data_IF_177931501570
#
_entry.id   IF_177931501570
#
_cell.length_a   1.000
_cell.length_b   1.000
_cell.length_c   1.000
_cell.angle_alpha   90.00
_cell.angle_beta   90.00
_cell.angle_gamma   90.00
#
_symmetry.space_group_name_H-M   'P 1'
#
loop_
_entity.id
_entity.type
_entity.pdbx_description
1 polymer ?
#
# COMPACT_ATOMS: atom_id res chain seq x y z
N UNK A 1 6.13 11.45 73.69
CA UNK A 1 4.90 10.61 74.16
C UNK A 1 3.98 10.95 73.26
N UNK A 2 3.90 10.54 71.89
CA UNK A 2 2.89 11.10 70.73
C UNK A 2 1.83 10.63 71.20
N UNK A 3 0.38 11.65 71.09
CA UNK A 3 -1.03 11.00 71.10
C UNK A 3 -1.60 11.36 69.63
N UNK A 4 -1.84 10.41 69.36
CA UNK A 4 -2.77 9.90 67.80
C UNK A 4 -3.38 10.92 67.53
N UNK A 5 -3.56 11.43 66.41
CA UNK A 5 -4.36 12.40 65.68
C UNK A 5 -5.82 11.22 65.08
N UNK A 6 -6.65 11.53 65.63
CA UNK A 6 -7.92 11.08 64.99
C UNK A 6 -8.22 10.95 63.93
N UNK A 7 -8.03 10.55 63.05
CA UNK A 7 -8.55 10.29 61.47
C UNK A 7 -10.55 10.23 61.26
N UNK A 8 -11.21 11.21 61.14
CA UNK A 8 -12.74 11.63 60.46
C UNK A 8 -12.56 10.40 58.81
N UNK A 9 -13.47 9.37 59.33
CA UNK A 9 -13.42 8.11 58.29
C UNK A 9 -14.96 8.22 58.14
N UNK A 10 -15.66 9.93 57.37
CA UNK A 10 -16.62 10.29 57.26
C UNK A 10 -16.52 10.82 55.67
N UNK A 11 -15.87 10.25 54.33
CA UNK A 11 -16.14 10.26 53.61
C UNK A 11 -17.69 9.68 52.99
N UNK A 12 -18.28 10.31 52.70
CA UNK A 12 -19.66 9.44 51.85
C UNK A 12 -18.98 9.34 50.27
N UNK A 13 -18.75 8.13 50.18
CA UNK A 13 -18.76 7.58 48.57
C UNK A 13 -20.22 7.71 47.98
N UNK A 14 -20.28 8.62 47.28
CA UNK A 14 -21.35 8.63 46.28
C UNK A 14 -21.55 7.71 44.99
N UNK A 15 -21.99 6.37 44.97
CA UNK A 15 -22.03 5.48 43.76
C UNK A 15 -23.08 6.42 43.19
N UNK A 16 -22.32 6.64 41.95
CA UNK A 16 -22.73 7.45 40.69
C UNK A 16 -23.08 6.38 39.78
N UNK A 17 -24.77 6.08 39.44
CA UNK A 17 -24.39 4.73 38.74
C UNK A 17 -23.82 5.06 37.07
N UNK A 18 -22.83 4.54 36.26
CA UNK A 18 -22.71 4.48 35.00
C UNK A 18 -23.52 4.98 34.28
N UNK A 19 -23.03 5.91 33.57
CA UNK A 19 -24.43 6.17 32.44
C UNK A 19 -24.06 4.94 31.35
N UNK A 20 -24.46 4.07 30.71
CA UNK A 20 -24.63 3.09 30.00
C UNK A 20 -25.33 4.24 28.48
N UNK A 21 -24.27 5.15 27.43
CA UNK A 21 -25.04 5.09 26.68
C UNK A 21 -25.33 4.35 25.35
N UNK A 22 -26.46 3.90 25.17
CA UNK A 22 -26.97 2.98 24.05
C UNK A 22 -27.21 3.84 22.98
N UNK A 23 -26.59 3.65 21.52
CA UNK A 23 -27.61 4.32 20.84
C UNK A 23 -28.56 3.31 20.00
N UNK A 24 -29.38 3.17 20.56
CA UNK A 24 -30.71 2.21 19.75
C UNK A 24 -31.63 3.26 19.00
N UNK A 25 -30.80 3.46 17.66
CA UNK A 25 -31.30 4.28 16.43
C UNK A 25 -31.10 3.02 15.62
N UNK A 26 -32.44 2.21 15.84
CA UNK A 26 -33.08 1.06 14.77
C UNK A 26 -33.61 1.74 13.91
N UNK A 27 -32.66 1.98 12.35
CA UNK A 27 -33.98 2.82 11.49
C UNK A 27 -34.92 2.22 10.87
N UNK A 28 -35.47 3.08 11.06
CA UNK A 28 -37.01 2.34 10.82
C UNK A 28 -36.91 2.89 8.84
N UNK A 29 -36.96 1.74 8.56
CA UNK A 29 -36.99 2.00 6.88
C UNK A 29 -38.92 1.42 6.42
N UNK A 30 -39.14 2.11 6.20
CA UNK A 30 -40.86 2.36 5.55
C UNK A 30 -40.59 2.87 4.30
N UNK A 31 -40.59 1.74 3.04
CA UNK A 31 -40.56 1.91 1.74
C UNK A 31 -42.00 2.79 1.61
N UNK A 32 -41.47 3.73 1.13
CA UNK A 32 -42.51 4.70 0.17
C UNK A 32 -42.43 4.85 -0.92
N UNK A 33 -43.77 4.31 -1.75
CA UNK A 33 -44.15 4.05 -3.17
C UNK A 33 -44.75 5.62 -3.17
N UNK A 34 -43.59 6.33 -4.11
CA UNK A 34 -44.88 7.81 -4.43
C UNK A 34 -44.13 8.46 -4.96
N UNK A 35 -44.18 8.89 -6.48
CA UNK A 35 -43.67 9.73 -7.55
C UNK A 35 -42.66 10.91 -7.79
N UNK A 36 -41.82 10.84 -7.94
CA UNK A 36 -40.59 11.60 -8.55
C UNK A 36 -39.71 12.92 -7.71
N UNK A 37 -38.75 12.24 -7.42
CA UNK A 37 -37.82 13.24 -6.87
C UNK A 37 -37.01 13.53 -8.08
N UNK A 38 -36.77 14.37 -8.57
CA UNK A 38 -35.67 15.36 -9.01
C UNK A 38 -34.31 14.70 -9.10
N UNK A 39 -33.29 14.27 -9.30
CA UNK A 39 -32.27 13.94 -8.91
C UNK A 39 -31.42 14.90 -9.66
N UNK A 40 -30.12 15.67 -9.55
CA UNK A 40 -29.35 16.20 -10.30
C UNK A 40 -28.58 15.30 -11.59
N UNK A 41 -28.89 15.47 -12.61
CA UNK A 41 -28.06 14.77 -13.83
C UNK A 41 -26.74 15.00 -13.89
N UNK A 42 -25.84 14.28 -13.48
CA UNK A 42 -24.43 14.08 -14.49
C UNK A 42 -24.16 12.74 -14.88
N UNK A 43 -24.22 12.95 -16.72
CA UNK A 43 -23.63 11.75 -17.63
C UNK A 43 -23.38 10.39 -16.93
N UNK A 44 -23.80 9.62 -17.24
CA UNK A 44 -22.80 8.37 -17.26
C UNK A 44 -23.28 7.50 -18.19
N UNK A 45 -22.55 7.46 -19.55
CA UNK A 45 -23.11 6.90 -20.84
C UNK A 45 -22.80 5.28 -20.26
N UNK A 46 -23.53 4.57 -20.30
CA UNK A 46 -23.79 3.30 -20.27
C UNK A 46 -24.40 2.83 -21.26
N UNK A 47 -23.37 2.35 -22.64
CA UNK A 47 -23.84 1.36 -23.66
C UNK A 47 -23.99 0.09 -22.88
N UNK A 48 -25.20 -0.63 -22.94
CA UNK A 48 -25.89 -1.72 -22.58
C UNK A 48 -25.80 -2.50 -24.40
N UNK A 49 -25.02 -3.12 -24.32
CA UNK A 49 -25.46 -4.78 -25.81
C UNK A 49 -24.61 -5.94 -25.47
N UNK A 50 -25.38 -6.33 -24.59
CA UNK A 50 -24.73 -8.56 -24.57
C UNK A 50 -25.55 -9.16 -23.46
N UNK A 51 -26.22 -9.69 -23.60
CA UNK A 51 -26.45 -10.61 -22.15
C UNK A 51 -25.15 -11.63 -22.65
N UNK A 52 -25.24 -12.13 -21.07
CA UNK A 52 -24.92 -13.01 -20.61
C UNK A 52 -23.84 -12.92 -19.53
N UNK A 53 -24.24 -13.79 -18.28
CA UNK A 53 -24.16 -14.38 -16.97
C UNK A 53 -22.31 -14.07 -16.63
N UNK A 54 -22.33 -13.41 -15.65
CA UNK A 54 -20.89 -13.60 -14.29
C UNK A 54 -21.10 -12.83 -13.59
N UNK A 55 -21.06 -13.04 -12.75
CA UNK A 55 -20.71 -12.54 -11.37
C UNK A 55 -19.13 -12.03 -11.24
N UNK A 56 -18.92 -10.59 -11.64
CA UNK A 56 -17.80 -9.77 -11.58
C UNK A 56 -17.96 -9.17 -10.14
N UNK A 57 -16.84 -10.39 -9.12
CA UNK A 57 -16.63 -9.61 -7.99
C UNK A 57 -16.50 -8.39 -8.05
N UNK A 58 -16.54 -7.18 -7.24
CA UNK A 58 -16.38 -5.96 -6.60
C UNK A 58 -15.28 -5.05 -7.00
N UNK A 59 -16.08 -4.02 -7.86
CA UNK A 59 -15.77 -2.74 -8.20
C UNK A 59 -14.51 -2.54 -7.67
N UNK A 60 -12.89 -2.34 -8.18
CA UNK A 60 -11.82 -1.70 -7.78
C UNK A 60 -12.72 -0.56 -7.30
N UNK A 61 -12.17 -0.06 -6.20
CA UNK A 61 -12.75 1.18 -5.15
C UNK A 61 -11.29 1.97 -5.67
N UNK A 62 -12.03 3.03 -6.19
CA UNK A 62 -11.12 4.11 -6.85
C UNK A 62 -9.92 4.36 -6.08
N UNK A 63 -8.57 4.15 -7.11
CA UNK A 63 -7.56 4.79 -6.72
C UNK A 63 -7.37 6.12 -6.08
N UNK A 64 -6.85 5.84 -4.65
CA UNK A 64 -6.48 7.87 -4.35
C UNK A 64 -5.44 8.21 -5.15
N UNK A 65 -5.81 8.72 -6.37
CA UNK A 65 -5.08 9.40 -6.99
C UNK A 65 -3.89 10.37 -6.30
N UNK A 66 -5.03 11.10 -5.05
CA UNK A 66 -4.10 12.29 -3.92
C UNK A 66 -2.20 11.46 -3.72
N UNK A 67 -2.49 10.45 -3.61
CA UNK A 67 -1.32 9.74 -3.19
C UNK A 67 0.37 9.14 -4.17
N UNK A 68 -0.87 9.18 -5.11
CA UNK A 68 0.21 9.13 -6.33
C UNK A 68 0.82 10.49 -6.82
N UNK A 69 0.25 11.56 -6.29
CA UNK A 69 0.38 13.24 -7.37
C UNK A 69 -0.17 13.24 -8.63
N UNK A 70 -1.60 12.58 -8.73
CA UNK A 70 -2.36 12.70 -9.90
C UNK A 70 -1.68 12.33 -11.29
N UNK A 71 -0.56 12.01 -10.98
CA UNK A 71 0.14 11.67 -12.40
C UNK A 71 0.58 10.55 -12.78
N UNK A 72 0.63 9.57 -11.78
CA UNK A 72 1.80 8.24 -11.82
C UNK A 72 0.18 7.28 -11.66
N UNK A 73 0.17 6.56 -12.46
CA UNK A 73 -0.68 5.13 -12.60
C UNK A 73 -0.50 4.23 -11.93
N UNK A 74 -1.58 3.53 -11.30
CA UNK A 74 -1.32 2.11 -10.41
C UNK A 74 -1.07 1.25 -11.18
N UNK A 75 -0.23 0.35 -10.67
CA UNK A 75 -0.35 -1.34 -11.53
C UNK A 75 -1.70 -2.22 -11.09
N UNK A 76 -2.14 -2.58 -12.28
CA UNK A 76 -3.16 -3.68 -12.22
C UNK A 76 -2.43 -4.96 -11.43
N UNK A 77 -3.17 -5.33 -10.51
CA UNK A 77 -2.72 -6.67 -10.04
C UNK A 77 -3.66 -7.62 -9.53
N UNK A 78 -3.92 -9.09 -9.81
CA UNK A 78 -5.41 -9.26 -9.68
C UNK A 78 -5.05 -10.45 -8.47
N UNK A 79 -4.14 -10.71 -7.90
CA UNK A 79 -3.64 -11.83 -6.96
C UNK A 79 -3.02 -11.02 -5.96
N UNK A 80 -2.47 -9.73 -5.30
CA UNK A 80 -1.30 -9.03 -4.80
C UNK A 80 -2.35 -8.52 -4.08
N UNK A 81 -2.58 -8.55 -3.02
CA UNK A 81 -3.46 -7.19 -2.25
C UNK A 81 -3.18 -6.07 -1.56
N UNK A 82 -3.67 -4.86 -2.79
CA UNK A 82 -2.92 -3.92 -3.04
C UNK A 82 -4.22 -2.57 -2.09
N UNK A 83 -3.03 -1.91 -1.60
CA UNK A 83 -3.69 -0.74 -0.36
C UNK A 83 -2.98 0.90 -0.82
N UNK A 84 -3.80 1.42 -0.48
CA UNK A 84 -3.34 3.16 -0.58
C UNK A 84 -3.70 3.37 0.53
N UNK A 85 -2.94 2.87 1.95
CA UNK A 85 -3.37 3.32 3.10
C UNK A 85 -1.57 3.19 3.22
N UNK A 86 -0.63 4.00 3.23
CA UNK A 86 0.42 4.03 3.75
C UNK A 86 1.29 4.52 4.64
N UNK A 87 0.30 5.00 5.70
CA UNK A 87 0.66 5.83 7.19
C UNK A 87 1.39 4.60 7.55
N UNK A 88 2.43 5.52 8.11
CA UNK A 88 3.47 4.85 8.93
C UNK A 88 4.18 3.81 8.18
N UNK A 89 4.65 3.46 6.94
CA UNK A 89 5.31 2.92 6.29
C UNK A 89 6.90 3.26 5.61
N UNK A 90 7.03 4.00 6.53
CA UNK A 90 8.53 4.48 6.08
C UNK A 90 9.02 5.02 4.40
N UNK A 91 7.89 4.83 3.61
CA UNK A 91 7.87 4.55 1.96
C UNK A 91 8.02 6.59 1.47
N UNK A 92 8.13 7.12 1.79
CA UNK A 92 7.82 8.20 1.50
C UNK A 92 9.12 8.68 0.29
N UNK A 93 10.41 8.79 1.14
CA UNK A 93 11.29 8.91 0.32
C UNK A 93 11.60 7.84 -1.21
N UNK A 94 10.95 6.53 -1.29
CA UNK A 94 11.28 6.11 -2.38
C UNK A 94 9.75 6.74 -3.40
N UNK A 95 8.72 7.31 -2.38
CA UNK A 95 7.79 7.86 -3.58
C UNK A 95 8.16 8.74 -4.26
N UNK A 96 8.85 9.97 -3.71
CA UNK A 96 9.76 11.12 -4.07
C UNK A 96 10.54 10.79 -5.24
N UNK A 97 11.43 9.82 -4.77
CA UNK A 97 12.40 9.31 -6.07
C UNK A 97 11.79 8.64 -7.14
N UNK A 98 10.39 8.37 -6.96
CA UNK A 98 9.87 7.81 -8.44
C UNK A 98 9.44 8.86 -9.15
N UNK A 99 9.11 10.08 -8.24
CA UNK A 99 8.41 11.68 -9.37
C UNK A 99 9.09 12.18 -9.17
N UNK A 100 10.67 12.07 -8.72
CA UNK A 100 12.17 12.83 -9.83
C UNK A 100 12.22 11.95 -11.11
N UNK A 101 12.19 10.56 -11.20
CA UNK A 101 12.51 9.24 -11.86
C UNK A 101 11.09 10.22 -13.19
N UNK A 102 10.11 10.15 -12.63
CA UNK A 102 8.89 10.59 -13.96
C UNK A 102 9.45 11.83 -14.63
N UNK A 103 9.26 13.03 -13.68
CA UNK A 103 10.06 14.08 -14.05
C UNK A 103 10.72 14.52 -14.73
N UNK A 104 11.75 14.11 -14.51
CA UNK A 104 13.36 14.50 -14.85
C UNK A 104 13.67 13.54 -15.65
N UNK A 105 13.25 12.49 -16.06
CA UNK A 105 13.45 11.50 -17.39
C UNK A 105 12.42 10.78 -18.22
N UNK A 106 11.83 11.90 -18.99
CA UNK A 106 10.96 12.02 -20.08
C UNK A 106 10.65 11.05 -20.81
N UNK A 107 12.05 9.84 -20.98
CA UNK A 107 11.67 8.64 -21.69
C UNK A 107 11.14 7.55 -21.36
N UNK A 108 11.01 7.66 -19.64
CA UNK A 108 10.32 6.17 -18.92
C UNK A 108 8.90 6.88 -18.46
N UNK A 109 8.27 6.18 -19.01
CA UNK A 109 6.85 6.03 -18.21
C UNK A 109 6.38 5.33 -16.62
N UNK A 110 6.02 5.72 -15.89
CA UNK A 110 6.18 5.05 -14.55
C UNK A 110 4.85 5.10 -13.85
N UNK A 111 4.85 3.57 -13.11
CA UNK A 111 3.35 3.27 -12.67
C UNK A 111 4.02 2.96 -11.48
N UNK A 112 2.94 2.89 -10.15
CA UNK A 112 3.28 2.60 -9.31
C UNK A 112 1.93 2.09 -8.16
N UNK A 113 2.52 0.99 -7.40
CA UNK A 113 1.56 0.42 -6.49
C UNK A 113 1.94 -0.30 -5.03
N UNK A 114 1.25 0.16 -3.89
CA UNK A 114 1.68 -0.66 -2.60
C UNK A 114 0.60 -1.71 -2.47
N UNK A 115 1.61 -2.85 -1.97
CA UNK A 115 1.03 -4.07 -1.70
C UNK A 115 1.47 -4.71 0.11
N UNK A 116 0.61 -5.36 0.45
CA UNK A 116 0.90 -6.15 1.80
C UNK A 116 1.98 -7.01 1.31
N UNK A 117 2.42 -7.42 2.32
CA UNK A 117 3.69 -8.45 1.97
C UNK A 117 2.41 -9.82 2.54
N UNK A 118 3.09 -11.03 2.32
CA UNK A 118 1.99 -11.85 2.17
C UNK A 118 2.58 -12.38 3.90
N UNK A 119 1.42 -12.76 4.31
CA UNK A 119 1.66 -13.41 5.51
C UNK A 119 2.41 -15.07 6.25
N UNK A 120 2.46 -15.29 7.21
CA UNK A 120 3.32 -16.85 7.09
C UNK A 120 4.30 -16.75 7.90
N UNK A 121 5.09 -15.33 8.02
CA UNK A 121 6.21 -14.77 8.97
C UNK A 121 5.83 -13.80 10.08
N UNK A 122 6.44 -13.38 10.84
CA UNK A 122 6.82 -12.06 11.38
C UNK A 122 7.65 -11.01 11.02
N UNK A 123 8.13 -11.22 9.77
CA UNK A 123 8.63 -10.20 9.10
C UNK A 123 7.39 -9.51 8.04
N UNK A 124 6.38 -10.30 7.82
CA UNK A 124 5.38 -9.58 6.99
C UNK A 124 4.45 -8.43 8.17
N UNK A 125 5.31 -8.71 9.24
CA UNK A 125 4.22 -7.49 10.03
C UNK A 125 5.38 -6.10 10.44
N UNK A 126 5.15 -4.74 10.76
CA UNK A 126 5.92 -4.53 11.97
C UNK A 126 5.74 -4.37 13.06
N UNK A 127 6.57 -3.73 13.95
CA UNK A 127 6.94 -3.95 15.46
C UNK A 127 5.55 -3.71 15.97
N UNK A 128 4.78 -2.56 15.23
CA UNK A 128 3.79 -2.04 16.01
C UNK A 128 2.21 -3.21 15.81
N UNK A 129 2.31 -4.18 15.07
CA UNK A 129 1.44 -5.34 14.48
C UNK A 129 0.51 -5.12 12.95
N UNK A 130 1.01 -3.95 12.93
CA UNK A 130 0.54 -3.61 11.58
C UNK A 130 1.13 -4.59 10.31
N UNK A 131 0.78 -4.86 9.33
CA UNK A 131 0.97 -5.54 7.87
C UNK A 131 2.39 -4.57 7.31
N UNK A 132 3.09 -5.03 7.21
CA UNK A 132 4.29 -4.46 6.40
C UNK A 132 3.84 -4.27 4.81
N UNK A 133 4.24 -3.13 4.03
CA UNK A 133 4.48 -2.87 3.09
C UNK A 133 5.19 -2.95 2.29
N UNK A 134 5.14 -3.38 0.81
CA UNK A 134 5.83 -3.04 -0.51
C UNK A 134 5.67 -2.07 -1.57
N UNK A 135 6.66 -1.26 -1.69
CA UNK A 135 6.29 -0.52 -2.93
C UNK A 135 6.88 -1.12 -4.25
N UNK A 136 5.56 -1.13 -5.06
CA UNK A 136 6.16 -1.27 -6.50
C UNK A 136 6.35 -0.72 -7.52
N UNK A 137 7.15 -0.42 -8.07
CA UNK A 137 6.93 0.58 -9.37
C UNK A 137 7.37 0.33 -10.33
N UNK A 138 6.74 0.03 -11.47
CA UNK A 138 7.32 -0.04 -12.68
C UNK A 138 7.39 1.14 -13.67
N UNK A 139 8.87 0.68 -14.42
CA UNK A 139 9.66 1.61 -15.09
C UNK A 139 9.46 1.19 -16.69
N UNK A 140 8.87 2.00 -17.53
CA UNK A 140 8.89 1.16 -18.80
C UNK A 140 9.67 2.34 -19.92
N UNK A 141 10.59 2.35 -20.60
CA UNK A 141 10.88 3.06 -21.62
C UNK A 141 10.53 3.19 -22.87
N UNK A 142 9.60 4.00 -23.13
CA UNK A 142 8.99 4.12 -24.28
C UNK A 142 9.34 3.78 -25.52
N UNK A 143 10.62 3.40 -25.58
CA UNK A 143 10.71 2.85 -26.65
C UNK A 143 11.29 1.32 -26.88
N UNK A 144 11.21 0.71 -25.62
CA UNK A 144 11.38 -0.61 -25.56
C UNK A 144 9.75 -1.56 -24.70
N UNK A 145 9.78 -3.07 -24.80
CA UNK A 145 8.39 -3.49 -24.68
C UNK A 145 8.54 -4.55 -23.44
N UNK A 146 9.84 -4.19 -22.75
CA UNK A 146 9.96 -4.41 -21.83
C UNK A 146 10.34 -3.64 -20.41
N UNK A 147 9.95 -4.28 -19.11
CA UNK A 147 9.78 -2.98 -17.84
C UNK A 147 10.94 -3.51 -16.74
N UNK A 148 11.41 -2.25 -16.62
CA UNK A 148 11.99 -2.53 -15.34
C UNK A 148 11.25 -2.19 -13.61
N UNK A 149 10.91 -3.43 -12.79
CA UNK A 149 10.63 -3.14 -11.71
C UNK A 149 11.21 -3.03 -10.30
N UNK A 150 11.25 -2.04 -9.85
CA UNK A 150 11.52 -1.44 -8.50
C UNK A 150 10.75 -1.98 -7.53
N UNK A 151 11.10 -2.71 -6.33
CA UNK A 151 10.41 -2.99 -5.41
C UNK A 151 11.22 -2.75 -3.82
N UNK A 152 10.68 -1.66 -3.29
CA UNK A 152 10.97 -1.28 -2.08
C UNK A 152 10.21 -1.87 -0.96
N UNK A 153 10.69 -2.08 0.85
CA UNK A 153 9.71 -2.93 1.29
C UNK A 153 10.00 -2.12 2.56
N UNK A 154 8.95 -1.42 3.24
CA UNK A 154 9.23 -1.08 4.63
C UNK A 154 10.06 -1.53 5.66
N UNK A 155 10.84 -0.25 5.89
CA UNK A 155 11.95 -0.67 7.25
C UNK A 155 11.87 0.15 8.52
N UNK A 156 10.94 0.69 8.68
CA UNK A 156 10.21 1.89 10.04
C UNK A 156 10.70 0.87 11.09
N UNK A 157 10.54 -0.45 11.32
CA UNK A 157 11.95 -1.15 12.59
C UNK A 157 12.89 -1.02 12.57
N UNK A 158 13.99 -0.63 11.65
CA UNK A 158 15.41 -0.52 11.72
C UNK A 158 16.03 -1.72 10.74
N UNK A 159 14.94 -1.90 10.26
CA UNK A 159 15.98 -3.47 9.46
C UNK A 159 16.59 -2.48 8.24
N UNK A 160 17.54 -3.50 7.16
CA UNK A 160 18.29 -2.86 6.71
C UNK A 160 18.52 -4.21 5.77
N UNK A 161 17.12 -3.77 4.34
CA UNK A 161 16.94 -4.36 3.09
C UNK A 161 17.02 -3.43 1.91
N UNK A 162 17.73 -3.67 1.04
CA UNK A 162 18.20 -2.98 -0.20
C UNK A 162 16.96 -2.57 -1.06
N UNK A 163 16.95 -1.95 -1.63
CA UNK A 163 16.18 -1.56 -2.82
C UNK A 163 16.07 -2.48 -4.30
N UNK A 164 14.93 -3.32 -4.37
CA UNK A 164 15.45 -4.64 -5.58
C UNK A 164 15.12 -3.80 -6.95
N UNK A 165 16.02 -4.09 -7.83
CA UNK A 165 15.40 -3.88 -9.18
C UNK A 165 15.72 -5.09 -10.21
N UNK A 166 14.62 -5.48 -10.89
CA UNK A 166 14.81 -6.63 -11.52
C UNK A 166 14.16 -5.93 -13.20
N UNK A 167 15.29 -6.21 -14.16
CA UNK A 167 15.40 -5.64 -15.58
C UNK A 167 15.08 -6.25 -16.36
N UNK A 168 14.34 -5.94 -17.44
CA UNK A 168 13.71 -6.24 -18.68
C UNK A 168 12.71 -7.28 -18.72
N UNK A 169 11.87 -7.41 -17.81
CA UNK A 169 11.11 -8.67 -17.49
C UNK A 169 9.59 -7.94 -18.32
N UNK A 170 9.04 -8.95 -19.36
CA UNK A 170 7.11 -8.86 -19.59
C UNK A 170 6.45 -8.78 -18.96
N UNK A 171 5.35 -7.84 -19.50
CA UNK A 171 4.44 -7.48 -17.89
C UNK A 171 3.66 -8.89 -18.03
N UNK A 172 3.19 -9.81 -18.91
CA UNK A 172 2.15 -11.27 -18.17
C UNK A 172 2.99 -12.05 -17.08
N UNK A 173 4.08 -11.70 -17.26
CA UNK A 173 4.85 -12.88 -15.81
C UNK A 173 4.98 -12.16 -15.11
N UNK A 174 5.02 -10.61 -14.71
CA UNK A 174 5.56 -10.10 -13.52
C UNK A 174 4.43 -10.63 -12.01
N UNK A 175 3.56 -10.35 -12.12
CA UNK A 175 2.52 -10.28 -10.96
C UNK A 175 2.96 -11.21 -10.35
N UNK A 176 3.12 -12.82 -10.78
CA UNK A 176 3.44 -14.15 -10.44
C UNK A 176 5.27 -14.02 -9.87
N UNK A 177 5.94 -13.26 -10.62
CA UNK A 177 7.48 -13.31 -10.41
C UNK A 177 7.62 -12.34 -9.14
N UNK A 178 6.66 -11.60 -8.87
CA UNK A 178 6.46 -10.61 -7.27
C UNK A 178 6.24 -10.92 -6.61
N UNK A 179 5.11 -11.75 -6.45
CA UNK A 179 4.37 -12.62 -5.64
C UNK A 179 5.50 -13.74 -4.98
N UNK A 180 6.05 -14.29 -5.78
CA UNK A 180 6.83 -15.37 -5.85
C UNK A 180 8.08 -14.90 -4.74
N UNK A 181 8.42 -13.70 -5.15
CA UNK A 181 9.69 -12.79 -4.63
C UNK A 181 9.64 -12.62 -3.17
N UNK A 182 8.14 -11.63 -2.88
CA UNK A 182 7.90 -10.98 -1.97
C UNK A 182 7.61 -12.63 -0.58
N UNK A 183 6.76 -13.61 -1.41
CA UNK A 183 6.82 -14.67 -0.51
C UNK A 183 8.04 -15.13 -0.05
N UNK A 184 9.25 -15.19 -0.81
CA UNK A 184 10.30 -15.94 -0.68
C UNK A 184 11.22 -14.95 0.42
N UNK A 185 11.48 -13.23 -0.09
CA UNK A 185 11.49 -12.19 1.28
C UNK A 185 11.25 -12.93 2.35
N UNK A 186 9.99 -12.80 2.74
CA UNK A 186 9.15 -13.14 4.09
C UNK A 186 9.82 -14.48 4.64
N UNK A 187 9.71 -15.84 3.58
CA UNK A 187 9.97 -17.01 4.25
C UNK A 187 11.97 -17.21 4.81
N UNK A 188 12.48 -16.22 3.97
CA UNK A 188 14.03 -15.56 4.21
C UNK A 188 14.08 -14.30 5.28
N UNK A 189 12.81 -13.76 6.38
CA UNK A 189 12.89 -13.09 7.37
C UNK A 189 13.53 -11.53 6.67
N UNK A 190 13.02 -11.17 5.37
CA UNK A 190 13.75 -9.72 5.05
C UNK A 190 14.79 -9.86 4.38
N UNK A 191 15.32 -11.12 3.71
CA UNK A 191 16.41 -10.80 2.76
C UNK A 191 16.25 -11.81 1.38
N UNK A 192 16.42 -10.89 0.40
CA UNK A 192 16.39 -11.52 -0.77
C UNK A 192 17.35 -12.58 -1.42
N UNK A 193 16.54 -13.66 -1.62
CA UNK A 193 16.78 -14.79 -1.97
C UNK A 193 17.67 -14.77 -3.31
N UNK A 194 18.97 -15.28 -3.12
CA UNK A 194 19.91 -15.14 -3.96
C UNK A 194 19.54 -16.26 -5.43
N UNK A 195 18.90 -17.38 -4.62
CA UNK A 195 19.08 -18.96 -5.87
C UNK A 195 17.50 -18.39 -6.79
N UNK A 196 16.57 -17.19 -5.68
CA UNK A 196 15.50 -17.24 -6.96
C UNK A 196 16.12 -15.92 -7.53
N UNK A 197 16.54 -14.91 -7.48
CA UNK A 197 17.16 -14.14 -8.05
C UNK A 197 18.14 -14.42 -9.26
N UNK A 198 18.82 -15.35 -9.15
CA UNK A 198 19.84 -16.21 -10.10
C UNK A 198 19.21 -15.92 -11.71
N UNK A 199 17.85 -16.47 -11.91
CA UNK A 199 16.92 -16.18 -13.36
C UNK A 199 16.37 -14.76 -14.11
N UNK A 200 17.05 -14.16 -13.16
CA UNK A 200 16.43 -12.21 -13.45
C UNK A 200 17.89 -11.46 -13.32
N UNK A 201 17.75 -10.54 -14.61
CA UNK A 201 18.48 -9.63 -14.67
C UNK A 201 18.51 -8.65 -13.28
N UNK A 202 19.22 -8.54 -12.09
CA UNK A 202 18.85 -7.77 -11.32
C UNK A 202 19.84 -6.94 -10.39
N UNK A 203 19.34 -6.12 -9.81
CA UNK A 203 20.25 -5.35 -9.31
C UNK A 203 19.95 -4.72 -7.61
N UNK A 204 20.66 -5.01 -6.49
CA UNK A 204 20.49 -4.85 -5.19
C UNK A 204 20.97 -3.19 -4.99
N UNK A 205 19.99 -2.41 -4.50
CA UNK A 205 20.63 -0.75 -4.74
C UNK A 205 20.43 -0.24 -2.87
N UNK A 206 21.71 -0.60 -2.18
CA UNK A 206 21.77 -0.36 -1.09
C UNK A 206 21.56 1.34 -0.82
N UNK A 207 20.94 1.67 0.37
CA UNK A 207 20.61 2.58 0.63
C UNK A 207 21.97 3.28 1.36
N UNK A 208 21.68 4.62 1.13
CA UNK A 208 23.18 5.90 1.28
C UNK A 208 22.82 6.58 2.23
N UNK A 209 23.21 7.57 2.50
CA UNK A 209 23.03 8.91 3.33
C UNK A 209 23.09 9.69 1.83
N UNK A 210 22.13 10.23 1.01
CA UNK A 210 21.89 10.67 -0.13
C UNK A 210 20.58 10.99 -0.08
N UNK A 211 20.29 12.19 -0.83
CA UNK A 211 18.47 13.03 -1.72
C UNK A 211 18.30 11.94 -2.47
N UNK A 212 16.77 11.85 -2.87
CA UNK A 212 16.29 11.40 -3.71
C UNK A 212 16.46 11.85 -4.79
N UNK A 213 17.11 12.64 -5.55
CA UNK A 213 18.01 13.22 -6.79
C UNK A 213 18.83 12.42 -7.00
N UNK A 214 19.95 11.98 -6.07
CA UNK A 214 20.83 11.39 -5.94
C UNK A 214 20.28 9.54 -6.43
N UNK A 215 19.82 9.54 -5.84
CA UNK A 215 19.00 8.04 -5.72
C UNK A 215 18.21 7.78 -7.20
N UNK A 216 17.54 8.77 -7.34
CA UNK A 216 17.05 8.60 -8.90
C UNK A 216 18.22 8.89 -9.83
N UNK A 217 19.37 8.97 -9.93
CA UNK A 217 20.66 8.88 -10.41
C UNK A 217 20.87 7.70 -10.80
N UNK A 218 21.06 7.19 -9.20
CA UNK A 218 22.06 5.80 -8.91
C UNK A 218 20.90 4.70 -9.64
N UNK A 219 19.56 4.55 -9.49
CA UNK A 219 18.55 3.53 -9.90
C UNK A 219 19.05 4.05 -11.97
N UNK A 220 18.84 5.84 -12.36
CA UNK A 220 19.05 5.32 -13.79
C UNK A 220 20.30 5.27 -14.32
N UNK A 221 21.30 4.92 -13.74
CA UNK A 221 22.51 4.34 -14.18
C UNK A 221 22.10 2.67 -14.67
N UNK A 222 21.23 1.83 -14.51
CA UNK A 222 20.84 0.48 -14.46
C UNK A 222 19.39 0.54 -15.43
N UNK A 223 18.68 1.71 -15.82
CA UNK A 223 17.24 1.59 -16.59
C UNK A 223 17.92 1.27 -17.97
#
# INVERSE_FOLDING_TARGET
>A
MEKRSKQDANQQVVDMPSTQLQFENIPNVHKVYGTEQQVNQGEIYLSNQGQGGGIQQEQVVGFDESIYGGTIQPIDFKTLEVTNDIRGQDLEKFIKMIRVIQSEYKKYSVALNFVYLPGGRTFSFLANGNRRLAAIARITNQYMTVSSYLIEVSTMDGRSLSTLLIKNISDNMIEYIIKELLKKLVYNSGSWNIDSLKHFDYIRVKHTKQNEKEWSRRIKKYL
#
